data_IF_155535546309
#
_entry.id   IF_155535546309
#
_cell.length_a   1.000
_cell.length_b   1.000
_cell.length_c   1.000
_cell.angle_alpha   90.00
_cell.angle_beta   90.00
_cell.angle_gamma   90.00
#
_symmetry.space_group_name_H-M   'P 1'
#
loop_
_entity.id
_entity.type
_entity.pdbx_description
1 polymer ?
#
# COMPACT_ATOMS: atom_id res chain seq x y z
N UNK A 1 56.28 7.50 23.51
CA UNK A 1 55.36 8.07 24.67
C UNK A 1 54.12 6.76 24.69
N UNK A 2 54.24 6.30 23.28
CA UNK A 2 53.15 5.33 23.32
C UNK A 2 53.24 3.52 23.54
N UNK A 3 54.60 3.31 23.76
CA UNK A 3 55.08 1.93 24.85
C UNK A 3 55.08 1.77 25.79
N UNK A 4 54.87 2.95 26.72
CA UNK A 4 54.12 2.25 28.08
C UNK A 4 53.04 1.89 28.46
N UNK A 5 51.64 2.79 27.56
CA UNK A 5 50.75 2.07 27.92
C UNK A 5 50.04 1.01 27.36
N UNK A 6 50.77 0.03 26.75
CA UNK A 6 50.61 -1.29 26.29
C UNK A 6 50.63 -2.20 26.65
N UNK A 7 51.88 -1.69 27.93
CA UNK A 7 52.38 -2.67 28.99
C UNK A 7 51.54 -3.02 30.11
N UNK A 8 50.27 -1.96 30.45
CA UNK A 8 49.64 -2.11 31.26
C UNK A 8 48.29 -2.90 31.09
N UNK A 9 48.10 -2.58 29.55
CA UNK A 9 46.60 -3.72 29.23
C UNK A 9 46.93 -5.10 29.26
N UNK A 10 47.88 -5.36 29.62
CA UNK A 10 48.65 -7.40 29.29
C UNK A 10 49.19 -7.52 30.81
N UNK A 11 49.65 -7.09 31.82
CA UNK A 11 50.34 -7.38 32.73
C UNK A 11 49.06 -7.37 33.87
N UNK A 12 47.63 -6.75 34.00
CA UNK A 12 46.49 -6.38 35.31
C UNK A 12 46.03 -7.97 34.68
N UNK A 13 45.49 -8.55 34.04
CA UNK A 13 44.90 -9.94 34.13
C UNK A 13 45.79 -10.78 34.38
N UNK A 14 46.95 -10.90 34.54
CA UNK A 14 47.57 -12.26 34.61
C UNK A 14 47.76 -12.41 36.09
N UNK A 15 48.11 -11.13 37.06
CA UNK A 15 48.38 -11.12 38.57
C UNK A 15 46.39 -11.51 39.18
N UNK A 16 45.81 -11.15 38.99
CA UNK A 16 44.14 -10.98 39.49
C UNK A 16 43.71 -12.48 39.25
N UNK A 17 43.76 -13.39 38.09
CA UNK A 17 43.25 -14.37 37.30
C UNK A 17 43.81 -15.77 38.13
N UNK A 18 45.73 -15.43 38.22
CA UNK A 18 46.21 -16.42 38.60
C UNK A 18 46.19 -17.57 39.99
N UNK A 19 45.64 -16.91 41.11
CA UNK A 19 45.31 -17.25 42.08
C UNK A 19 43.72 -17.90 42.20
N UNK A 20 42.67 -17.81 40.81
CA UNK A 20 41.87 -18.14 40.77
C UNK A 20 41.83 -19.92 40.28
N UNK A 21 42.95 -19.87 39.46
CA UNK A 21 42.89 -20.90 38.79
C UNK A 21 43.53 -22.13 39.46
N UNK A 22 44.15 -21.87 40.32
CA UNK A 22 44.93 -22.92 41.34
C UNK A 22 44.31 -23.52 42.49
N UNK A 23 42.58 -23.52 42.81
CA UNK A 23 41.85 -23.87 43.66
C UNK A 23 40.51 -23.90 42.65
N UNK A 24 40.13 -25.73 42.44
CA UNK A 24 39.23 -26.40 41.65
C UNK A 24 37.56 -25.00 42.39
N UNK A 25 37.61 -25.30 43.72
CA UNK A 25 36.45 -24.72 44.23
C UNK A 25 36.26 -23.24 44.02
N UNK A 26 37.12 -22.23 43.15
CA UNK A 26 37.17 -20.74 42.85
C UNK A 26 36.99 -20.96 41.65
N UNK A 27 37.25 -21.97 40.99
CA UNK A 27 36.98 -21.62 39.62
C UNK A 27 35.47 -21.98 39.20
N UNK A 28 34.89 -22.98 39.47
CA UNK A 28 33.84 -23.21 39.71
C UNK A 28 32.75 -22.18 40.22
N UNK A 29 32.89 -21.59 41.08
CA UNK A 29 32.05 -20.26 41.78
C UNK A 29 32.35 -19.05 40.78
N UNK A 30 33.32 -18.99 39.99
CA UNK A 30 33.84 -17.65 39.30
C UNK A 30 32.90 -18.51 38.05
N UNK A 31 33.01 -19.58 37.12
CA UNK A 31 32.18 -19.94 36.14
C UNK A 31 30.21 -19.99 36.45
N UNK A 32 30.28 -19.97 37.97
CA UNK A 32 28.83 -19.89 38.46
C UNK A 32 28.76 -18.57 38.29
N UNK A 33 29.32 -17.50 39.06
CA UNK A 33 29.12 -16.19 39.00
C UNK A 33 28.58 -15.49 37.28
N UNK A 34 29.49 -15.95 36.58
CA UNK A 34 29.64 -15.50 35.47
C UNK A 34 28.64 -16.10 34.36
N UNK A 35 28.01 -17.24 35.23
CA UNK A 35 26.63 -17.58 33.97
C UNK A 35 24.87 -16.93 34.44
N UNK A 36 25.25 -16.85 36.16
CA UNK A 36 24.23 -15.92 36.89
C UNK A 36 24.86 -14.61 36.18
N UNK A 37 25.96 -13.81 35.65
CA UNK A 37 25.71 -12.43 35.12
C UNK A 37 24.99 -12.50 34.06
N UNK A 38 25.16 -13.53 33.23
CA UNK A 38 24.78 -13.80 31.50
C UNK A 38 23.04 -13.86 32.06
N UNK A 39 22.66 -14.83 32.75
CA UNK A 39 21.47 -15.07 32.92
C UNK A 39 20.48 -13.71 33.60
N UNK A 40 21.00 -13.24 34.63
CA UNK A 40 20.46 -12.01 34.86
C UNK A 40 20.64 -10.63 34.09
N UNK A 41 21.64 -10.93 33.08
CA UNK A 41 21.66 -9.69 31.82
C UNK A 41 20.37 -10.12 30.55
N UNK A 42 20.39 -11.58 30.77
CA UNK A 42 19.00 -11.54 29.26
C UNK A 42 17.74 -11.66 30.06
N UNK A 43 17.71 -11.74 31.54
CA UNK A 43 16.18 -11.68 31.72
C UNK A 43 16.44 -9.98 32.07
N UNK A 44 17.08 -9.43 32.55
CA UNK A 44 17.16 -7.43 32.12
C UNK A 44 16.92 -7.34 31.07
N UNK A 45 17.41 -7.64 29.86
CA UNK A 45 16.61 -7.49 28.61
C UNK A 45 15.82 -7.90 28.15
N UNK A 46 14.89 -8.91 28.85
CA UNK A 46 14.22 -9.44 28.83
C UNK A 46 12.72 -8.97 29.23
N UNK A 47 12.95 -8.09 30.47
CA UNK A 47 11.87 -7.83 30.87
C UNK A 47 12.07 -6.06 31.11
N UNK A 48 12.17 -5.73 29.98
CA UNK A 48 12.71 -4.26 29.87
C UNK A 48 11.23 -3.88 29.22
N UNK A 49 10.35 -3.50 29.52
CA UNK A 49 9.11 -2.29 28.47
C UNK A 49 10.19 -1.14 28.32
N UNK A 50 10.38 -0.68 27.03
CA UNK A 50 10.78 0.30 26.76
C UNK A 50 9.69 1.67 26.97
N UNK A 51 9.65 1.78 28.70
CA UNK A 51 9.57 3.09 28.58
C UNK A 51 10.30 3.91 27.87
N UNK A 52 10.60 4.12 26.99
CA UNK A 52 11.26 5.49 26.43
C UNK A 52 10.22 6.49 26.72
N UNK A 53 10.36 7.44 27.59
CA UNK A 53 9.87 8.88 27.99
C UNK A 53 10.41 9.76 26.97
N UNK A 54 9.44 9.65 25.89
CA UNK A 54 9.73 10.72 24.74
C UNK A 54 9.17 11.98 25.70
N UNK A 55 9.62 12.77 26.00
CA UNK A 55 9.51 14.48 25.76
C UNK A 55 9.27 14.77 24.28
N UNK A 56 7.66 14.92 25.11
CA UNK A 56 6.70 15.04 24.19
C UNK A 56 6.95 16.46 23.66
N UNK A 57 8.29 16.68 22.82
CA UNK A 57 8.28 17.99 21.97
C UNK A 57 7.98 18.07 20.48
N UNK A 58 6.81 19.42 20.71
CA UNK A 58 5.90 19.82 19.75
C UNK A 58 5.91 19.15 18.05
N UNK A 59 4.63 18.10 17.83
CA UNK A 59 4.07 18.08 16.72
C UNK A 59 4.69 18.34 15.69
N UNK A 60 5.93 17.36 15.77
CA UNK A 60 6.74 16.73 13.87
C UNK A 60 5.45 15.58 13.65
N UNK A 61 4.50 16.43 12.85
CA UNK A 61 3.42 15.44 12.11
C UNK A 61 4.65 14.60 10.63
N UNK A 62 5.20 13.48 11.32
CA UNK A 62 5.13 12.39 10.49
C UNK A 62 4.01 12.09 9.67
N UNK A 63 3.76 13.11 8.35
CA UNK A 63 2.71 12.36 7.70
C UNK A 63 3.60 11.00 7.23
N UNK A 64 3.18 9.91 7.94
CA UNK A 64 3.30 8.47 7.43
C UNK A 64 2.05 8.70 6.36
N UNK A 65 2.34 8.61 5.07
CA UNK A 65 1.82 7.92 4.04
C UNK A 65 1.12 6.63 4.49
N UNK A 66 -0.10 6.91 5.21
CA UNK A 66 -0.51 5.73 5.15
C UNK A 66 -1.59 5.89 3.97
N UNK A 67 -1.55 5.07 2.77
CA UNK A 67 -1.81 4.32 1.79
C UNK A 67 -3.36 3.73 2.42
N UNK A 68 -3.94 4.86 3.40
CA UNK A 68 -5.58 4.79 3.83
C UNK A 68 -6.82 4.86 2.52
N UNK A 69 -6.69 4.14 1.61
CA UNK A 69 -7.83 3.38 1.84
C UNK A 69 -7.49 1.88 1.44
N UNK A 70 -6.71 1.54 0.99
CA UNK A 70 -6.66 0.09 0.38
C UNK A 70 -7.01 -0.93 1.46
N UNK A 71 -7.12 -0.53 3.01
CA UNK A 71 -8.00 -1.84 3.71
C UNK A 71 -9.09 -2.08 3.88
N UNK A 72 -10.32 -1.30 3.55
CA UNK A 72 -11.25 -1.43 3.17
C UNK A 72 -11.94 -2.35 2.10
N UNK A 73 -11.08 -2.47 0.95
CA UNK A 73 -10.98 -2.82 -0.46
C UNK A 73 -10.49 -4.42 0.13
N UNK A 74 -9.01 -4.32 0.74
CA UNK A 74 -8.45 -5.60 1.24
C UNK A 74 -9.07 -6.89 1.74
N UNK A 75 -10.55 -6.95 1.90
CA UNK A 75 -10.96 -7.96 3.31
C UNK A 75 -11.75 -8.80 1.50
N UNK A 76 -11.84 -8.13 0.35
CA UNK A 76 -12.90 -8.03 -0.85
C UNK A 76 -12.27 -8.27 -2.31
N UNK A 77 -10.51 -7.41 -2.19
CA UNK A 77 -9.98 -8.16 -3.30
C UNK A 77 -9.38 -9.71 -3.78
N UNK A 78 -9.87 -10.21 -5.04
CA UNK A 78 -10.28 -11.24 -5.47
C UNK A 78 -9.02 -10.79 -6.82
N UNK A 79 -8.06 -11.34 -6.83
CA UNK A 79 -7.05 -11.53 -7.97
C UNK A 79 -6.19 -12.45 -8.18
N UNK A 80 -5.41 -12.62 -9.54
CA UNK A 80 -6.13 -12.01 -10.51
C UNK A 80 -6.91 -12.33 -11.38
N UNK A 81 -7.89 -11.91 -12.14
CA UNK A 81 -9.08 -11.77 -12.67
C UNK A 81 -8.84 -12.21 -13.64
N UNK A 82 -9.53 -13.18 -14.30
CA UNK A 82 -9.72 -13.47 -16.13
C UNK A 82 -10.82 -12.54 -16.25
N UNK A 83 -11.14 -12.68 -17.69
CA UNK A 83 -12.23 -11.76 -17.95
C UNK A 83 -13.58 -12.39 -18.10
N UNK A 84 -14.69 -11.90 -18.54
CA UNK A 84 -15.98 -12.08 -17.54
C UNK A 84 -16.73 -13.73 -18.19
N UNK A 85 -15.77 -13.79 -19.19
CA UNK A 85 -15.98 -15.39 -19.93
C UNK A 85 -14.87 -16.62 -19.66
N UNK A 86 -14.11 -16.38 -18.87
CA UNK A 86 -12.67 -16.81 -18.55
C UNK A 86 -11.99 -16.45 -19.58
N UNK A 87 -11.97 -15.71 -20.56
CA UNK A 87 -10.86 -15.81 -21.72
C UNK A 87 -9.94 -14.81 -21.38
N UNK A 88 -8.63 -14.64 -22.07
CA UNK A 88 -7.71 -13.68 -21.49
C UNK A 88 -7.96 -12.26 -22.08
N UNK A 89 -8.34 -11.58 -20.92
CA UNK A 89 -8.36 -9.99 -21.31
C UNK A 89 -8.05 -9.29 -22.96
N UNK A 90 -8.25 -8.38 -23.41
CA UNK A 90 -8.13 -8.22 -24.99
C UNK A 90 -6.54 -7.56 -24.37
N UNK A 91 -5.89 -7.69 -25.37
CA UNK A 91 -4.81 -6.48 -25.82
C UNK A 91 -4.79 -5.19 -25.89
N UNK A 92 -5.71 -4.45 -26.80
CA UNK A 92 -5.87 -3.07 -26.41
C UNK A 92 -7.19 -2.68 -25.75
N UNK A 93 -7.02 -0.89 -25.59
CA UNK A 93 -7.62 -0.59 -24.58
C UNK A 93 -9.84 -0.78 -25.88
N UNK A 94 -10.87 -1.11 -25.15
CA UNK A 94 -11.95 -0.76 -25.59
C UNK A 94 -12.50 -1.16 -25.02
N UNK A 95 -13.97 -1.12 -26.06
CA UNK A 95 -15.17 -1.63 -24.67
C UNK A 95 -15.72 -3.45 -25.06
N UNK A 96 -16.05 -3.16 -23.72
CA UNK A 96 -16.33 -4.52 -23.67
C UNK A 96 -17.65 -4.33 -23.62
N UNK A 97 -18.91 -3.25 -23.29
CA UNK A 97 -20.38 -3.49 -23.24
C UNK A 97 -20.06 -1.67 -23.75
N UNK A 98 -20.77 -1.47 -25.06
CA UNK A 98 -20.85 0.12 -25.55
C UNK A 98 -22.47 0.58 -25.03
N UNK A 99 -22.22 1.95 -24.91
CA UNK A 99 -23.18 2.61 -24.75
C UNK A 99 -24.43 2.53 -25.75
N UNK A 100 -25.66 2.56 -25.38
CA UNK A 100 -26.95 2.29 -26.07
C UNK A 100 -27.26 3.81 -26.44
N UNK A 101 -26.84 4.66 -26.97
CA UNK A 101 -27.24 6.09 -27.09
C UNK A 101 -28.78 6.46 -28.00
N UNK A 102 -29.46 6.90 -27.73
CA UNK A 102 -30.68 7.44 -28.57
C UNK A 102 -30.54 8.71 -29.37
N UNK A 103 -31.11 8.01 -30.77
CA UNK A 103 -31.16 9.04 -32.40
C UNK A 103 -31.17 10.54 -31.28
N UNK A 104 -30.33 11.43 -31.53
CA UNK A 104 -30.31 12.82 -31.36
C UNK A 104 -29.74 13.26 -30.16
N UNK A 105 -29.16 12.11 -29.72
CA UNK A 105 -28.49 12.88 -27.92
C UNK A 105 -27.47 13.54 -28.69
N UNK A 106 -27.01 14.51 -27.86
CA UNK A 106 -25.55 15.50 -27.37
C UNK A 106 -24.85 14.82 -26.45
N UNK A 107 -23.64 13.99 -27.24
CA UNK A 107 -22.60 13.61 -27.16
C UNK A 107 -21.58 14.09 -26.90
N UNK A 108 -20.69 13.98 -25.93
CA UNK A 108 -19.59 14.21 -25.48
C UNK A 108 -18.55 13.61 -25.48
N UNK A 109 -16.96 13.36 -25.85
CA UNK A 109 -16.12 12.83 -25.89
C UNK A 109 -15.15 13.05 -24.18
N UNK A 110 -15.21 12.11 -23.52
CA UNK A 110 -14.37 11.97 -22.48
C UNK A 110 -13.01 10.52 -22.38
N UNK A 111 -11.90 11.11 -22.68
CA UNK A 111 -10.76 10.24 -22.54
C UNK A 111 -10.95 9.61 -20.77
N UNK A 112 -10.76 8.43 -20.80
CA UNK A 112 -10.72 7.43 -19.42
C UNK A 112 -9.12 7.09 -19.20
N UNK A 113 -8.19 7.42 -18.40
CA UNK A 113 -7.09 7.49 -18.76
C UNK A 113 -6.36 6.61 -17.13
N UNK A 114 -5.54 5.67 -17.88
CA UNK A 114 -4.62 4.93 -16.91
C UNK A 114 -3.63 4.71 -17.48
N UNK A 115 -2.93 5.99 -17.34
CA UNK A 115 -1.21 6.19 -18.10
C UNK A 115 -0.15 5.93 -16.82
N UNK A 116 -1.12 6.66 -15.52
CA UNK A 116 -0.11 6.42 -14.44
C UNK A 116 -0.50 4.84 -13.65
N UNK A 117 -1.24 3.90 -14.37
CA UNK A 117 -1.29 3.06 -13.23
C UNK A 117 -0.26 1.88 -13.64
N UNK A 118 0.74 1.00 -13.35
CA UNK A 118 1.54 -0.22 -13.99
C UNK A 118 0.27 -1.33 -14.27
N UNK A 119 -1.01 -0.83 -13.98
CA UNK A 119 -1.37 -2.81 -14.12
C UNK A 119 -2.85 -2.22 -15.00
N UNK A 120 -3.29 -2.95 -15.75
CA UNK A 120 -4.79 -3.13 -16.40
C UNK A 120 -6.07 -2.74 -15.03
N UNK A 121 -7.47 -2.23 -16.24
CA UNK A 121 -8.11 -1.76 -15.11
C UNK A 121 -9.49 -2.55 -16.04
N UNK A 122 -10.65 -2.82 -15.60
CA UNK A 122 -11.79 -2.68 -15.98
C UNK A 122 -13.15 -1.28 -15.77
N UNK A 123 -13.16 -0.42 -15.94
CA UNK A 123 -14.47 0.67 -15.87
C UNK A 123 -15.48 0.05 -16.09
N UNK A 124 -16.43 0.39 -15.41
CA UNK A 124 -17.85 0.40 -15.19
C UNK A 124 -18.45 2.25 -15.41
N UNK A 125 -18.91 2.34 -16.35
CA UNK A 125 -19.86 3.64 -16.13
C UNK A 125 -21.52 3.77 -16.20
N UNK A 126 -21.90 3.83 -14.81
CA UNK A 126 -23.69 3.94 -14.38
C UNK A 126 -24.35 5.40 -14.36
N UNK A 127 -25.30 5.51 -14.83
CA UNK A 127 -26.21 6.39 -14.76
C UNK A 127 -26.57 6.72 -13.77
N UNK A 128 -27.19 7.88 -12.86
CA UNK A 128 -27.92 8.48 -11.67
C UNK A 128 -28.82 7.20 -11.56
N UNK A 129 -29.58 6.53 -12.71
CA UNK A 129 -30.83 5.78 -12.47
C UNK A 129 -30.05 4.31 -11.97
N UNK A 130 -28.23 4.19 -12.10
CA UNK A 130 -27.66 2.05 -11.97
C UNK A 130 -27.87 1.60 -13.21
N UNK A 131 -28.44 2.37 -13.90
CA UNK A 131 -28.43 1.64 -15.39
C UNK A 131 -26.60 1.79 -15.99
N UNK A 132 -26.05 0.49 -16.00
CA UNK A 132 -24.74 0.37 -16.91
C UNK A 132 -24.61 1.12 -18.32
N UNK A 133 -24.11 1.86 -18.74
CA UNK A 133 -24.04 3.12 -19.62
C UNK A 133 -22.87 2.03 -20.31
N UNK A 134 -21.67 1.73 -20.05
CA UNK A 134 -20.62 1.43 -20.97
C UNK A 134 -19.54 0.62 -19.55
N UNK A 135 -18.94 -0.72 -20.57
CA UNK A 135 -17.69 -1.30 -19.60
C UNK A 135 -16.75 -1.11 -20.64
N UNK A 136 -15.92 -1.58 -19.98
CA UNK A 136 -14.66 -0.55 -20.61
C UNK A 136 -13.26 -1.55 -20.23
N UNK A 137 -12.92 -1.98 -20.77
CA UNK A 137 -10.99 -2.33 -20.59
C UNK A 137 -9.89 -1.62 -20.96
N UNK A 138 -8.96 -1.59 -19.82
CA UNK A 138 -8.11 -0.57 -20.62
C UNK A 138 -6.43 -1.26 -19.76
N UNK A 139 -6.09 -1.32 -20.76
CA UNK A 139 -4.74 -2.02 -20.69
C UNK A 139 -3.68 -1.17 -19.36
N UNK A 140 -2.44 -1.31 -18.53
CA UNK A 140 -1.87 -0.60 -17.94
C UNK A 140 -1.02 0.72 -18.91
N UNK A 141 -0.72 1.20 -18.45
CA UNK A 141 0.04 2.68 -18.69
C UNK A 141 -0.69 3.54 -20.59
N UNK A 142 -2.55 2.96 -20.14
CA UNK A 142 -3.26 3.26 -21.69
C UNK A 142 -4.38 4.16 -21.41
N UNK A 143 -4.48 4.30 -22.08
CA UNK A 143 -6.24 5.47 -21.97
C UNK A 143 -7.39 5.01 -23.23
N UNK A 144 -8.09 5.67 -23.13
CA UNK A 144 -9.12 4.99 -23.48
C UNK A 144 -10.60 6.37 -24.15
N UNK A 145 -10.97 6.34 -25.23
CA UNK A 145 -12.33 7.52 -25.40
C UNK A 145 -13.59 7.18 -25.83
N UNK A 146 -14.47 7.59 -24.32
CA UNK A 146 -15.51 6.84 -24.54
C UNK A 146 -17.07 8.40 -25.11
N UNK A 147 -17.72 7.76 -25.72
CA UNK A 147 -18.76 8.96 -26.11
C UNK A 147 -19.79 8.97 -24.73
N UNK A 148 -20.26 9.93 -23.87
CA UNK A 148 -21.44 10.14 -22.96
C UNK A 148 -22.02 11.07 -22.89
N UNK A 149 -23.10 11.37 -22.47
CA UNK A 149 -24.32 12.32 -22.65
C UNK A 149 -23.42 13.50 -22.13
N UNK A 150 -23.71 14.90 -22.38
CA UNK A 150 -22.67 15.84 -22.14
C UNK A 150 -23.57 16.66 -20.96
N UNK A 151 -24.47 16.50 -20.53
CA UNK A 151 -25.18 17.00 -19.59
C UNK A 151 -25.41 15.45 -18.24
N UNK A 152 -24.61 14.92 -18.78
CA UNK A 152 -24.77 13.09 -17.60
C UNK A 152 -23.86 13.35 -16.42
N UNK A 153 -24.57 13.48 -15.19
CA UNK A 153 -23.87 12.71 -13.94
C UNK A 153 -23.75 11.39 -13.88
N UNK A 154 -22.45 10.69 -14.12
CA UNK A 154 -21.98 9.52 -13.93
C UNK A 154 -21.49 8.28 -12.59
N UNK A 155 -21.64 7.70 -12.21
CA UNK A 155 -20.57 6.85 -11.09
C UNK A 155 -19.44 5.61 -12.17
N UNK A 156 -18.47 6.13 -12.00
CA UNK A 156 -17.31 5.12 -12.43
C UNK A 156 -16.88 4.03 -11.26
N UNK A 157 -17.23 2.80 -11.75
CA UNK A 157 -16.54 1.72 -10.43
C UNK A 157 -15.10 1.37 -11.94
N UNK A 158 -14.14 1.54 -11.08
CA UNK A 158 -12.79 1.00 -11.50
C UNK A 158 -12.61 -0.35 -10.38
N UNK A 159 -11.94 -1.57 -11.62
CA UNK A 159 -11.69 -2.54 -11.15
C UNK A 159 -10.28 -2.84 -11.41
N UNK A 160 -9.61 -2.72 -10.54
CA UNK A 160 -7.53 -3.42 -10.85
C UNK A 160 -7.45 -4.93 -11.44
N UNK A 161 -7.35 -5.47 -12.43
CA UNK A 161 -7.63 -6.87 -12.72
C UNK A 161 -6.47 -7.48 -12.34
N UNK A 162 -5.18 -7.19 -11.68
CA UNK A 162 -4.26 -7.79 -10.87
C UNK A 162 -4.60 -8.36 -9.51
N UNK A 163 -5.36 -7.51 -8.52
CA UNK A 163 -5.23 -7.66 -7.53
C UNK A 163 -7.19 -7.76 -7.33
N UNK A 164 -8.11 -7.72 -8.22
CA UNK A 164 -9.30 -7.63 -8.13
C UNK A 164 -10.28 -6.81 -7.33
N UNK A 165 -8.89 -5.87 -6.82
CA UNK A 165 -9.61 -4.45 -5.97
C UNK A 165 -10.63 -3.36 -6.58
N UNK A 166 -11.79 -2.72 -5.88
CA UNK A 166 -12.75 -2.32 -7.22
C UNK A 166 -12.72 -1.21 -5.90
N UNK A 167 -13.55 0.23 -7.17
CA UNK A 167 -13.32 1.43 -6.57
C UNK A 167 -14.36 2.42 -7.33
N UNK A 168 -15.01 3.43 -6.55
CA UNK A 168 -16.15 4.20 -7.00
C UNK A 168 -16.05 5.23 -7.09
N UNK A 169 -16.36 6.25 -8.21
CA UNK A 169 -15.98 8.10 -8.48
C UNK A 169 -16.81 7.96 -8.61
N UNK A 170 -17.55 9.87 -8.67
CA UNK A 170 -18.50 10.27 -9.21
C UNK A 170 -18.14 11.59 -9.89
N UNK A 171 -18.77 11.42 -11.46
CA UNK A 171 -18.11 12.75 -11.90
C UNK A 171 -19.03 13.71 -12.78
N UNK A 172 -19.53 15.10 -12.86
CA UNK A 172 -20.35 14.98 -14.03
C UNK A 172 -19.09 15.58 -15.73
N UNK A 173 -19.94 14.94 -16.56
CA UNK A 173 -19.86 15.43 -17.87
C UNK A 173 -19.41 17.22 -18.11
N UNK A 174 -20.31 17.99 -17.47
CA UNK A 174 -20.50 19.04 -17.95
C UNK A 174 -19.12 19.75 -17.08
N UNK A 175 -18.81 19.16 -15.82
CA UNK A 175 -17.93 19.98 -14.95
C UNK A 175 -16.32 19.90 -15.61
N UNK A 176 -15.84 18.67 -16.19
CA UNK A 176 -15.37 17.53 -16.94
C UNK A 176 -14.35 18.84 -18.04
N UNK A 177 -14.10 20.11 -17.87
CA UNK A 177 -13.37 20.88 -18.80
C UNK A 177 -12.27 20.37 -19.80
N UNK A 178 -11.81 19.49 -19.34
CA UNK A 178 -10.44 19.24 -19.79
C UNK A 178 -10.82 17.65 -20.49
N UNK A 179 -11.33 16.98 -20.86
CA UNK A 179 -12.18 15.77 -21.18
C UNK A 179 -11.66 14.79 -20.68
N UNK A 180 -11.12 14.73 -19.94
CA UNK A 180 -9.69 13.61 -19.74
C UNK A 180 -9.85 13.26 -18.12
N UNK A 181 -10.51 11.69 -17.78
CA UNK A 181 -10.30 11.43 -16.63
C UNK A 181 -9.49 10.54 -16.23
N UNK A 182 -8.42 10.83 -15.05
CA UNK A 182 -7.66 10.22 -14.36
C UNK A 182 -7.72 9.21 -13.88
N UNK A 183 -7.66 8.32 -14.23
CA UNK A 183 -7.77 6.87 -12.78
C UNK A 183 -6.55 6.76 -11.85
N UNK A 184 -7.28 7.44 -10.78
CA UNK A 184 -5.90 7.45 -9.70
C UNK A 184 -6.36 6.95 -8.57
N UNK A 185 -6.05 5.66 -8.21
CA UNK A 185 -6.99 4.78 -7.34
C UNK A 185 -6.35 4.93 -5.61
N UNK A 186 -5.32 6.34 -5.66
CA UNK A 186 -5.09 6.78 -4.62
C UNK A 186 -6.20 7.68 -3.71
N UNK A 187 -6.40 8.00 -2.53
CA UNK A 187 -6.59 9.15 -1.71
C UNK A 187 -6.90 10.32 -2.08
N UNK A 188 -5.65 10.41 -3.07
CA UNK A 188 -5.30 11.80 -3.12
C UNK A 188 -5.24 11.88 -4.67
N UNK A 189 -6.17 12.79 -5.30
CA UNK A 189 -6.29 13.53 -6.47
C UNK A 189 -7.74 14.16 -6.69
N UNK A 190 -8.13 14.76 -8.40
CA UNK A 190 -9.38 15.88 -8.25
C UNK A 190 -10.75 14.79 -8.69
N UNK A 191 -10.28 13.48 -8.72
CA UNK A 191 -11.94 12.34 -8.67
C UNK A 191 -11.38 11.25 -7.43
N UNK A 192 -11.78 11.75 -6.06
CA UNK A 192 -11.52 10.99 -5.12
C UNK A 192 -12.25 9.69 -5.36
N UNK A 193 -11.63 8.74 -5.32
CA UNK A 193 -12.01 6.88 -5.21
C UNK A 193 -11.87 6.15 -4.24
N UNK A 194 -13.54 6.11 -3.86
CA UNK A 194 -13.71 5.18 -2.46
C UNK A 194 -13.98 3.69 -2.74
N UNK A 195 -13.40 2.89 -2.05
CA UNK A 195 -13.27 1.28 -2.37
C UNK A 195 -14.64 0.82 -2.16
N UNK A 196 -14.75 -0.35 -3.18
CA UNK A 196 -16.24 -0.84 -3.30
C UNK A 196 -15.87 -2.41 -2.72
N UNK A 197 -17.00 -2.69 -1.74
CA UNK A 197 -17.19 -4.35 -2.07
C UNK A 197 -17.16 -5.20 -4.02
N UNK A 198 -17.12 -6.51 -3.45
CA UNK A 198 -16.92 -7.19 -5.24
C UNK A 198 -18.42 -7.42 -5.64
N UNK A 199 -19.28 -7.28 -4.63
CA UNK A 199 -20.87 -7.43 -5.03
C UNK A 199 -21.28 -5.74 -5.44
N UNK A 200 -20.64 -4.62 -5.16
CA UNK A 200 -20.83 -3.41 -5.31
C UNK A 200 -20.45 -3.36 -6.71
N UNK A 201 -19.87 -3.96 -7.67
CA UNK A 201 -19.33 -3.88 -8.86
C UNK A 201 -20.23 -4.08 -10.14
#
# INVERSE_FOLDING_TARGET
MLFRIARWLFELPARVFTPIFRNRLRLSLFFLLLAASIFVLKHYLHEQPQEETFTLNASQNFVIQREAPRREAREHCIGPLPDNHGQPWPTSAGYLHQPEWKTGSKLQSVTLDNQHNPFAVVVKLEDVSRQVQADVFIPATSSFNIKLGSGGNYVMKVKEIKNGCSFRSVFSVADNHDGKLPITLSAEGPLQYHPIANNQF
#
